data_IF_110497019209
#
_entry.id   IF_110497019209
#
_cell.length_a   1.000
_cell.length_b   1.000
_cell.length_c   1.000
_cell.angle_alpha   90.00
_cell.angle_beta   90.00
_cell.angle_gamma   90.00
#
_symmetry.space_group_name_H-M   'P 1'
#
loop_
_entity.id
_entity.type
_entity.pdbx_description
1 polymer ?
#
# COMPACT_ATOMS: atom_id res chain seq x y z
N UNK A 1 8.42 8.67 -20.20
CA UNK A 1 8.13 7.76 -18.55
C UNK A 1 7.04 7.71 -18.65
N UNK A 2 6.30 6.55 -18.42
CA UNK A 2 4.78 6.04 -18.20
C UNK A 2 4.96 7.19 -16.57
N UNK A 3 3.77 7.07 -16.17
CA UNK A 3 3.13 7.64 -14.94
C UNK A 3 3.58 6.53 -13.24
N UNK A 4 3.07 5.25 -14.13
CA UNK A 4 3.42 3.89 -13.36
C UNK A 4 5.12 3.93 -12.54
N UNK A 5 5.85 4.46 -14.06
CA UNK A 5 7.48 4.08 -13.82
C UNK A 5 7.49 5.25 -12.69
N UNK A 6 7.02 6.15 -12.32
CA UNK A 6 7.59 7.05 -11.54
C UNK A 6 7.07 7.12 -9.79
N UNK A 7 5.65 6.43 -10.44
CA UNK A 7 5.12 5.95 -8.88
C UNK A 7 5.85 4.70 -7.59
N UNK A 8 6.16 4.00 -8.47
CA UNK A 8 7.27 2.81 -7.94
C UNK A 8 8.04 3.67 -6.75
N UNK A 9 8.51 4.56 -7.22
CA UNK A 9 9.73 5.32 -6.34
C UNK A 9 8.85 5.66 -4.95
N UNK A 10 7.68 5.55 -4.79
CA UNK A 10 6.97 5.94 -3.32
C UNK A 10 6.79 4.80 -2.59
N UNK A 11 7.01 3.64 -3.05
CA UNK A 11 6.70 2.38 -1.77
C UNK A 11 8.29 1.84 -1.95
N UNK A 12 8.41 1.57 -0.33
CA UNK A 12 9.19 0.81 -0.28
C UNK A 12 8.93 -0.70 0.57
N UNK A 13 9.45 -2.20 -0.04
CA UNK A 13 9.04 -3.47 0.73
C UNK A 13 10.36 -4.13 1.09
N UNK A 14 10.02 -5.12 1.82
CA UNK A 14 11.32 -5.88 2.56
C UNK A 14 10.71 -6.99 3.46
N UNK A 15 12.06 -7.94 3.22
CA UNK A 15 11.56 -9.01 4.28
C UNK A 15 12.41 -9.09 5.61
N UNK A 16 11.77 -9.52 6.29
CA UNK A 16 12.43 -9.35 7.71
C UNK A 16 11.28 -10.56 8.91
N UNK A 17 12.10 -11.42 9.48
CA UNK A 17 11.48 -12.24 10.27
C UNK A 17 10.90 -13.00 9.97
N UNK A 18 10.44 -13.74 8.15
CA UNK A 18 10.16 -14.74 7.72
C UNK A 18 8.59 -13.36 7.07
N UNK A 19 8.27 -12.46 7.20
CA UNK A 19 7.43 -11.62 6.77
C UNK A 19 7.63 -10.65 5.61
N UNK A 20 6.75 -10.75 4.56
CA UNK A 20 7.21 -9.20 3.76
C UNK A 20 6.40 -7.78 5.16
N UNK A 21 7.01 -6.90 4.52
CA UNK A 21 6.30 -5.08 4.98
C UNK A 21 6.34 -4.38 3.94
N UNK A 22 6.49 -3.23 3.70
CA UNK A 22 6.47 -2.36 2.86
C UNK A 22 5.77 -0.75 3.96
N UNK A 23 5.78 0.33 2.82
CA UNK A 23 5.45 1.41 3.44
C UNK A 23 5.67 2.38 2.39
N UNK A 24 4.23 2.92 2.27
CA UNK A 24 3.94 4.09 0.89
C UNK A 24 4.15 5.46 1.07
N UNK A 25 4.69 5.85 0.30
CA UNK A 25 4.79 7.59 0.63
C UNK A 25 5.70 7.67 1.44
N UNK A 26 6.75 6.56 2.06
CA UNK A 26 7.61 6.96 3.26
C UNK A 26 8.33 7.99 3.24
N UNK A 27 8.81 8.88 4.24
CA UNK A 27 9.41 10.24 4.58
C UNK A 27 10.22 9.88 5.92
N UNK A 28 11.11 10.49 6.09
CA UNK A 28 11.96 10.61 7.11
C UNK A 28 11.95 11.83 8.31
N UNK A 29 11.83 12.07 9.33
CA UNK A 29 11.47 13.20 9.79
C UNK A 29 12.40 13.40 11.42
N UNK A 30 12.93 14.73 11.07
CA UNK A 30 13.81 14.99 11.90
C UNK A 30 13.38 14.77 13.52
N UNK A 31 12.32 14.45 13.60
CA UNK A 31 12.18 14.75 15.10
C UNK A 31 12.12 13.47 15.96
N UNK A 32 12.79 12.60 17.10
CA UNK A 32 13.38 12.22 16.69
C UNK A 32 12.96 11.23 18.92
N UNK A 33 12.45 12.20 19.65
CA UNK A 33 12.46 12.21 20.58
C UNK A 33 10.97 12.33 21.17
N UNK A 34 10.44 12.90 20.37
CA UNK A 34 8.63 13.77 21.62
C UNK A 34 7.96 13.10 20.18
N UNK A 35 6.60 11.80 20.28
CA UNK A 35 5.87 11.42 19.69
C UNK A 35 4.91 12.51 19.29
N UNK A 36 4.42 13.72 20.28
CA UNK A 36 3.42 14.61 19.91
C UNK A 36 4.21 15.18 18.46
N UNK A 37 5.30 15.69 19.02
CA UNK A 37 5.83 16.79 17.80
C UNK A 37 6.19 15.84 16.36
N UNK A 38 6.06 14.29 16.75
CA UNK A 38 6.52 13.47 15.07
C UNK A 38 5.48 13.49 14.86
N UNK A 39 4.15 13.26 15.35
CA UNK A 39 2.66 13.93 14.87
C UNK A 39 2.98 14.90 14.27
N UNK A 40 2.60 16.24 14.40
CA UNK A 40 2.84 17.53 14.22
C UNK A 40 3.50 17.26 12.88
N UNK A 41 4.60 17.16 13.08
CA UNK A 41 5.75 16.89 11.40
C UNK A 41 4.99 16.43 10.67
N UNK A 42 4.32 15.37 10.88
CA UNK A 42 3.28 14.01 9.86
C UNK A 42 2.54 14.96 9.21
N UNK A 43 1.48 15.42 10.54
CA UNK A 43 0.49 16.54 10.03
C UNK A 43 0.97 17.78 8.85
N UNK A 44 1.67 18.06 9.19
CA UNK A 44 2.50 19.50 8.32
C UNK A 44 2.82 18.62 7.06
N UNK A 45 3.81 17.33 6.87
CA UNK A 45 3.71 17.01 5.72
C UNK A 45 2.56 16.89 4.82
N UNK A 46 1.39 16.10 5.70
CA UNK A 46 -0.11 16.20 4.86
C UNK A 46 -0.73 17.80 4.30
N UNK A 47 -0.02 18.66 4.64
CA UNK A 47 -0.55 19.71 3.93
C UNK A 47 -0.72 19.71 2.12
N UNK A 48 -1.33 20.13 1.76
CA UNK A 48 -1.77 19.95 0.65
C UNK A 48 -1.83 19.20 -0.16
N UNK A 49 -1.96 17.81 0.05
CA UNK A 49 -2.94 16.86 -0.51
C UNK A 49 -4.73 17.05 -0.24
N UNK A 50 -4.43 16.67 -1.57
CA UNK A 50 -6.13 17.01 -2.23
C UNK A 50 -7.21 15.67 -1.29
N UNK A 51 -6.72 14.49 -1.58
CA UNK A 51 -7.16 13.22 -1.39
C UNK A 51 -7.45 13.35 0.56
N UNK A 52 -8.30 12.96 1.40
CA UNK A 52 -7.89 12.27 2.51
C UNK A 52 -6.70 11.18 2.65
N UNK A 53 -6.15 11.32 3.41
CA UNK A 53 -4.94 10.33 3.80
C UNK A 53 -4.68 9.44 5.64
N UNK A 54 -4.75 8.23 5.74
CA UNK A 54 -4.69 8.24 6.71
C UNK A 54 -2.77 7.67 6.89
N UNK A 55 -2.13 8.02 7.94
CA UNK A 55 -0.41 7.45 7.81
C UNK A 55 -0.36 7.14 9.24
N UNK A 56 1.06 6.63 9.50
CA UNK A 56 1.59 5.88 10.55
C UNK A 56 2.79 6.78 10.87
N UNK A 57 2.99 6.87 11.86
CA UNK A 57 4.74 6.95 12.10
C UNK A 57 5.27 6.69 12.93
N UNK A 58 6.74 6.12 12.76
CA UNK A 58 7.21 5.35 14.24
C UNK A 58 8.84 6.44 14.82
N UNK A 59 8.43 6.37 16.24
CA UNK A 59 9.39 7.28 16.52
C UNK A 59 10.70 6.10 16.51
N UNK A 60 12.10 6.66 16.22
CA UNK A 60 13.19 6.33 15.69
C UNK A 60 14.35 6.48 16.22
N UNK A 61 15.48 6.34 16.46
CA UNK A 61 16.91 6.84 16.71
C UNK A 61 17.95 5.81 15.80
N UNK A 62 18.59 6.68 14.77
CA UNK A 62 18.59 7.72 14.93
C UNK A 62 17.83 8.59 13.54
N UNK A 63 16.73 7.90 13.54
CA UNK A 63 15.47 8.74 12.18
C UNK A 63 14.31 7.92 12.48
N UNK A 64 13.50 8.91 12.84
CA UNK A 64 12.08 8.49 12.46
C UNK A 64 11.27 8.71 11.21
N UNK A 65 10.12 8.39 10.61
CA UNK A 65 9.52 8.19 9.42
C UNK A 65 8.05 7.97 9.68
N UNK A 66 7.13 8.65 8.93
CA UNK A 66 6.17 8.25 8.32
C UNK A 66 5.53 7.94 6.80
N UNK A 67 4.68 7.20 7.10
CA UNK A 67 4.22 6.56 5.64
C UNK A 67 2.62 6.22 5.52
N UNK A 68 1.99 6.17 4.57
CA UNK A 68 0.80 5.91 4.13
C UNK A 68 0.15 4.72 4.64
N UNK A 69 -1.05 4.95 4.93
CA UNK A 69 -1.81 3.30 5.31
C UNK A 69 -3.24 3.72 4.77
N UNK A 70 -3.65 4.65 4.02
CA UNK A 70 -4.89 4.97 3.18
C UNK A 70 -4.88 6.00 2.23
N UNK A 71 -5.18 6.40 1.53
CA UNK A 71 -5.40 7.11 0.65
C UNK A 71 -6.55 7.22 -0.36
N UNK A 72 -8.00 8.53 -0.21
CA UNK A 72 -8.62 9.09 -0.93
C UNK A 72 -10.40 7.60 -0.85
N UNK A 73 -10.23 7.22 0.11
CA UNK A 73 -10.94 6.05 0.63
C UNK A 73 -10.55 4.44 -0.03
N UNK A 74 -9.24 4.57 -0.29
CA UNK A 74 -8.13 3.17 -0.03
C UNK A 74 -7.79 2.62 0.63
N UNK A 75 -7.67 1.81 1.58
CA UNK A 75 -6.81 1.39 2.32
C UNK A 75 -5.46 0.39 1.73
N UNK A 76 -4.54 0.96 1.94
CA UNK A 76 -3.38 0.30 1.13
C UNK A 76 -2.91 -0.72 1.91
N UNK A 77 -3.09 -0.94 3.52
CA UNK A 77 -2.56 -1.95 3.98
C UNK A 77 -3.27 -3.28 3.68
N UNK A 78 -4.80 -3.55 3.11
CA UNK A 78 -5.32 -4.73 2.52
C UNK A 78 -5.50 -4.72 1.10
N UNK A 79 -5.57 -3.56 0.67
CA UNK A 79 -5.63 -3.51 -0.94
C UNK A 79 -4.27 -3.62 -1.85
N UNK A 80 -3.15 -3.50 -1.57
CA UNK A 80 -1.92 -3.89 -1.84
C UNK A 80 -1.84 -5.25 -1.63
N UNK A 81 -1.57 -5.94 -1.00
CA UNK A 81 -1.75 -7.17 -0.30
C UNK A 81 -2.45 -8.03 -1.41
N UNK A 82 -3.84 -7.61 -1.24
CA UNK A 82 -5.07 -8.24 -2.27
C UNK A 82 -4.45 -8.50 -3.57
N UNK A 83 -4.07 -7.10 -3.80
CA UNK A 83 -3.55 -7.15 -5.97
C UNK A 83 -2.59 -7.74 -5.74
N UNK A 84 -1.42 -8.23 -4.86
CA UNK A 84 -0.09 -9.30 -5.02
C UNK A 84 -0.50 -10.15 -4.59
N UNK A 85 -1.80 -10.87 -4.18
CA UNK A 85 -2.12 -12.04 -3.39
C UNK A 85 -2.96 -12.56 -4.80
N UNK A 86 -3.65 -11.55 -5.30
CA UNK A 86 -4.47 -11.80 -6.87
C UNK A 86 -3.40 -12.25 -8.02
N UNK A 87 -2.60 -11.45 -8.09
CA UNK A 87 -1.51 -12.27 -8.77
C UNK A 87 -0.80 -13.27 -8.71
N UNK A 88 -0.33 -13.84 -8.24
CA UNK A 88 0.06 -15.31 -7.76
C UNK A 88 -0.66 -16.09 -8.76
N UNK A 89 0.33 -17.37 -9.30
CA UNK A 89 0.10 -18.03 -10.44
C UNK A 89 -1.12 -18.85 -10.03
N UNK A 90 -0.61 -19.66 -8.75
CA UNK A 90 -1.48 -20.74 -8.30
C UNK A 90 -2.66 -20.19 -7.63
N UNK A 91 -2.98 -18.55 -7.41
CA UNK A 91 -4.41 -18.02 -6.47
C UNK A 91 -5.25 -18.02 -8.81
N UNK A 92 -4.28 -17.50 -9.38
CA UNK A 92 -4.74 -17.13 -10.40
C UNK A 92 -5.31 -18.67 -11.21
N UNK A 93 -4.87 -19.35 -11.11
CA UNK A 93 -5.37 -21.36 -11.55
C UNK A 93 -6.70 -21.32 -10.83
N UNK A 94 -6.24 -20.85 -9.22
CA UNK A 94 -7.72 -21.59 -8.22
C UNK A 94 -9.17 -20.83 -9.04
N UNK A 95 -8.67 -19.36 -9.34
CA UNK A 95 -10.13 -18.51 -9.56
C UNK A 95 -10.37 -19.04 -10.51
N UNK A 96 -9.51 -19.23 -11.62
CA UNK A 96 -10.21 -19.68 -13.08
C UNK A 96 -10.77 -20.98 -13.13
N UNK A 97 -10.46 -21.93 -12.12
CA UNK A 97 -11.25 -23.13 -11.71
C UNK A 97 -12.49 -23.06 -11.28
N UNK A 98 -12.76 -21.51 -10.24
CA UNK A 98 -14.02 -21.72 -9.48
C UNK A 98 -15.15 -21.59 -10.32
N UNK A 99 -16.27 -22.39 -9.87
CA UNK A 99 -17.76 -22.24 -10.16
C UNK A 99 -18.61 -21.86 -8.85
N UNK A 100 -19.10 -20.63 -8.84
CA UNK A 100 -19.65 -20.38 -7.70
C UNK A 100 -20.90 -21.23 -7.34
N UNK A 101 -21.83 -22.36 -8.13
CA UNK A 101 -22.82 -23.18 -8.04
C UNK A 101 -22.48 -25.02 -7.74
N UNK A 102 -20.20 -24.72 -7.64
CA UNK A 102 -20.22 -26.45 -7.49
C UNK A 102 -18.94 -25.94 -7.01
N UNK A 103 -18.69 -25.71 -5.42
CA UNK A 103 -17.64 -25.96 -4.50
C UNK A 103 -17.68 -26.45 -3.66
N UNK A 104 -16.65 -26.94 -2.56
CA UNK A 104 -16.35 -27.25 -1.41
C UNK A 104 -15.99 -25.99 -0.64
N UNK A 105 -16.08 -24.79 -0.35
CA UNK A 105 -15.78 -23.39 0.31
C UNK A 105 -17.31 -23.02 0.70
N UNK A 106 -18.10 -23.19 -0.06
CA UNK A 106 -19.35 -22.37 0.20
C UNK A 106 -19.51 -21.13 0.12
N UNK A 107 -18.86 -20.56 -0.98
CA UNK A 107 -18.72 -19.50 -1.61
C UNK A 107 -20.14 -18.89 -2.63
N UNK A 108 -20.31 -18.50 -1.94
CA UNK A 108 -21.89 -17.50 -3.14
C UNK A 108 -21.22 -17.05 -4.24
N UNK A 109 -19.82 -16.40 -4.38
CA UNK A 109 -19.45 -15.73 -5.93
C UNK A 109 -18.08 -15.66 -5.36
N UNK A 110 -17.49 -15.11 -6.91
CA UNK A 110 -15.90 -15.36 -6.85
C UNK A 110 -15.12 -14.20 -6.16
N UNK A 111 -15.71 -12.95 -5.82
CA UNK A 111 -15.39 -12.11 -4.80
C UNK A 111 -14.82 -12.62 -3.52
N UNK A 112 -16.25 -13.21 -2.95
CA UNK A 112 -15.79 -14.12 -1.66
C UNK A 112 -14.92 -15.12 -1.63
N UNK A 113 -15.15 -15.81 -2.92
CA UNK A 113 -13.89 -16.30 -2.92
C UNK A 113 -12.12 -16.22 -2.97
N UNK A 114 -12.29 -15.04 -3.40
CA UNK A 114 -10.66 -13.63 -3.52
C UNK A 114 -11.04 -14.11 -2.14
N UNK A 115 -11.40 -13.23 -1.50
CA UNK A 115 -11.53 -13.05 -0.41
C UNK A 115 -11.03 -13.91 0.82
N UNK A 116 -11.51 -15.35 0.38
CA UNK A 116 -11.31 -16.76 1.28
C UNK A 116 -9.54 -16.61 0.76
N UNK A 117 -9.00 -16.98 -0.92
CA UNK A 117 -7.83 -16.84 -1.05
C UNK A 117 -7.20 -16.21 -0.17
N UNK A 118 -7.07 -14.54 -0.75
CA UNK A 118 -6.50 -13.20 0.44
C UNK A 118 -5.85 -14.03 1.59
N UNK A 119 -6.88 -14.33 2.26
CA UNK A 119 -7.13 -14.91 3.70
C UNK A 119 -6.19 -15.59 3.54
N UNK A 120 -5.85 -16.87 3.25
CA UNK A 120 -5.18 -18.32 3.08
C UNK A 120 -3.63 -17.57 2.36
N UNK A 121 -3.54 -16.51 1.67
CA UNK A 121 -2.24 -16.32 1.20
C UNK A 121 -1.20 -14.94 1.47
N UNK A 122 -2.12 -14.13 2.19
CA UNK A 122 -1.41 -13.06 2.71
C UNK A 122 -0.39 -12.93 3.34
N UNK A 123 0.00 -13.92 4.86
CA UNK A 123 0.72 -14.01 4.93
C UNK A 123 2.26 -14.80 4.33
N UNK A 124 1.74 -15.23 3.06
CA UNK A 124 3.38 -16.20 2.20
C UNK A 124 3.44 -15.17 1.43
N UNK A 125 2.82 -13.92 1.20
CA UNK A 125 3.70 -12.58 0.51
C UNK A 125 4.97 -12.40 0.60
N UNK A 126 6.10 -12.41 -0.43
CA UNK A 126 7.45 -11.79 -0.66
C UNK A 126 7.20 -9.98 -0.68
N UNK A 127 8.24 -9.27 -0.30
CA UNK A 127 8.26 -7.90 -0.85
C UNK A 127 8.22 -7.57 -2.18
N UNK A 128 9.13 -8.51 -3.17
CA UNK A 128 8.90 -8.44 -4.73
C UNK A 128 7.17 -8.32 -4.74
N UNK A 129 6.57 -9.09 -4.21
CA UNK A 129 5.06 -9.41 -4.58
C UNK A 129 4.22 -8.36 -4.32
N UNK A 130 4.72 -7.65 -3.19
CA UNK A 130 4.28 -6.36 -2.92
C UNK A 130 4.23 -5.06 -3.51
N UNK A 131 5.43 -5.25 -3.52
CA UNK A 131 5.79 -4.06 -5.15
C UNK A 131 4.86 -4.15 -6.81
N UNK A 132 4.63 -5.25 -6.69
CA UNK A 132 4.27 -5.73 -8.01
C UNK A 132 2.82 -5.56 -7.73
N UNK A 133 2.53 -5.58 -6.28
CA UNK A 133 0.85 -5.34 -5.94
C UNK A 133 0.50 -4.11 -6.10
N UNK A 134 1.52 -3.33 -5.61
CA UNK A 134 0.93 -1.79 -5.53
C UNK A 134 1.02 -1.32 -6.76
N UNK A 135 2.02 -2.16 -8.16
CA UNK A 135 1.66 -1.83 -9.29
C UNK A 135 0.70 -2.20 -9.77
N UNK A 136 -0.06 -3.03 -9.37
CA UNK A 136 -1.46 -3.83 -9.86
C UNK A 136 -2.55 -3.03 -9.81
N UNK A 137 -2.59 -2.38 -8.15
CA UNK A 137 -3.69 -1.56 -7.75
C UNK A 137 -3.57 -0.34 -8.21
N UNK A 138 -2.18 0.14 -8.47
CA UNK A 138 -2.17 1.51 -9.31
C UNK A 138 -2.18 1.75 -10.39
N UNK A 139 -2.68 0.29 -11.72
CA UNK A 139 -3.16 0.52 -12.75
C UNK A 139 -4.75 -0.19 -12.81
N UNK A 140 -5.17 -0.19 -11.68
CA UNK A 140 -6.70 -0.22 -11.50
C UNK A 140 -7.13 0.55 -11.56
N UNK A 141 -6.54 2.01 -10.51
CA UNK A 141 -7.12 2.91 -10.60
C UNK A 141 -7.30 3.56 -12.07
N UNK A 142 -7.95 4.86 -12.04
CA UNK A 142 -8.30 5.84 -13.13
C UNK A 142 -7.64 6.97 -13.52
N UNK A 143 -7.26 6.93 -14.61
CA UNK A 143 -6.14 8.14 -14.81
C UNK A 143 -5.91 9.56 -14.20
N UNK A 144 -7.70 9.97 -13.60
CA UNK A 144 -7.91 10.83 -12.91
C UNK A 144 -6.94 10.61 -11.63
N UNK A 145 -7.58 9.56 -10.74
CA UNK A 145 -7.09 8.96 -9.48
C UNK A 145 -5.63 9.00 -9.70
N UNK A 146 -4.67 8.37 -10.65
CA UNK A 146 -3.34 8.33 -10.62
C UNK A 146 -2.85 9.66 -10.87
N UNK A 147 -3.31 10.13 -11.45
CA UNK A 147 -2.79 11.95 -11.67
C UNK A 147 -2.59 12.53 -10.08
N UNK A 148 -4.01 12.20 -9.46
CA UNK A 148 -4.09 13.20 -8.15
C UNK A 148 -3.52 12.48 -6.97
N UNK A 149 -3.09 10.92 -7.05
CA UNK A 149 -2.32 10.31 -6.19
C UNK A 149 -0.75 10.93 -6.45
N UNK A 150 -0.14 11.18 -7.67
CA UNK A 150 0.82 11.51 -7.77
C UNK A 150 1.25 12.71 -7.47
N UNK A 151 0.68 13.46 -7.62
CA UNK A 151 0.95 15.07 -7.00
C UNK A 151 0.18 15.07 -5.41
N UNK A 152 -0.25 14.28 -4.67
CA UNK A 152 -0.58 14.09 -3.35
C UNK A 152 0.96 13.65 -2.97
N UNK A 153 1.68 12.14 -3.29
CA UNK A 153 2.56 11.93 -2.81
C UNK A 153 3.61 12.68 -3.09
N UNK A 154 3.89 13.82 -4.28
CA UNK A 154 5.08 14.06 -4.37
C UNK A 154 5.09 15.97 -3.35
N UNK A 155 3.98 16.06 -2.75
CA UNK A 155 3.25 16.86 -2.30
C UNK A 155 4.10 16.46 -1.03
N UNK A 156 3.40 15.46 0.06
CA UNK A 156 4.13 14.90 1.26
C UNK A 156 5.21 14.70 1.22
N UNK A 157 6.33 13.77 -0.06
CA UNK A 157 7.80 14.02 0.16
C UNK A 157 8.09 15.13 0.03
N UNK A 158 7.49 16.41 -0.32
CA UNK A 158 8.42 17.45 -0.53
C UNK A 158 8.37 18.37 0.83
N UNK A 159 6.89 17.91 1.35
CA UNK A 159 7.42 18.48 2.50
C UNK A 159 7.67 17.84 3.88
N UNK A 160 7.71 16.88 3.49
CA UNK A 160 8.50 15.55 4.63
C UNK A 160 10.04 15.80 4.27
N UNK A 161 10.67 16.89 3.12
CA UNK A 161 11.65 17.04 3.18
C UNK A 161 12.30 18.67 3.88
N UNK A 162 11.10 19.40 4.36
CA UNK A 162 11.50 20.81 4.66
C UNK A 162 12.66 20.44 5.94
N UNK A 163 13.77 21.19 5.74
CA UNK A 163 14.51 21.47 6.51
C UNK A 163 14.26 22.72 7.30
#
# INVERSE_FOLDING_TARGET
>A
MTAAKQLKQYITAWDADGTAYFKVGRIFLEETQDAKKLEAAAKKAARGIEAEVMYAWNLGSPKSDAWWLGWGGYDLEEDIPFFATMAKTEVLEKIKSFDPKDNEFECASVDEYKEMLFNAYDEDLTAAELLRGFEDWLHSLDPAAQKTLLKDLQSWRNNGKEK
#
